data_IF_786013657154
#
_entry.id   IF_786013657154
#
_cell.length_a   1.000
_cell.length_b   1.000
_cell.length_c   1.000
_cell.angle_alpha   90.00
_cell.angle_beta   90.00
_cell.angle_gamma   90.00
#
_symmetry.space_group_name_H-M   'P 1'
#
loop_
_entity.id
_entity.type
_entity.pdbx_description
1 polymer ?
#
# COMPACT_ATOMS: atom_id res chain seq x y z
N UNK A 1 39.76 31.08 -70.95
CA UNK A 1 39.28 31.78 -71.74
C UNK A 1 38.33 31.03 -72.77
N UNK A 2 37.19 29.71 -72.43
CA UNK A 2 36.64 29.28 -73.29
C UNK A 2 34.89 29.18 -72.73
N UNK A 3 34.43 29.68 -71.33
CA UNK A 3 33.23 29.05 -71.01
C UNK A 3 32.41 30.37 -71.51
N UNK A 4 32.72 31.47 -71.92
CA UNK A 4 31.88 32.69 -72.89
C UNK A 4 31.37 32.42 -73.71
N UNK A 5 31.93 31.98 -75.12
CA UNK A 5 31.45 31.53 -76.46
C UNK A 5 30.32 30.04 -76.53
N UNK A 6 30.38 28.76 -75.30
CA UNK A 6 29.42 28.25 -75.16
C UNK A 6 27.96 28.64 -74.60
N UNK A 7 28.00 29.05 -73.79
CA UNK A 7 26.48 29.45 -73.12
C UNK A 7 26.03 30.88 -74.16
N UNK A 8 26.58 31.43 -75.24
CA UNK A 8 25.85 31.93 -76.75
C UNK A 8 24.62 31.14 -77.75
N UNK A 9 25.91 29.98 -78.10
CA UNK A 9 25.37 28.99 -79.04
C UNK A 9 24.03 28.57 -78.11
N UNK A 10 24.04 28.06 -77.22
CA UNK A 10 22.76 27.77 -76.29
C UNK A 10 21.76 28.68 -76.34
N UNK A 11 21.65 29.85 -76.39
CA UNK A 11 20.81 30.93 -76.36
C UNK A 11 19.74 30.89 -77.44
N UNK A 12 21.13 30.66 -78.48
CA UNK A 12 20.02 30.98 -80.30
C UNK A 12 19.84 29.61 -80.28
N UNK A 13 20.03 28.56 -79.74
CA UNK A 13 19.06 27.12 -80.06
C UNK A 13 18.28 26.49 -78.97
N UNK A 14 17.77 27.22 -78.17
CA UNK A 14 16.34 27.35 -77.03
C UNK A 14 16.47 28.53 -77.24
N UNK A 15 15.12 29.24 -77.34
CA UNK A 15 14.39 30.14 -77.14
C UNK A 15 14.32 30.92 -75.73
N UNK A 16 14.79 32.07 -75.66
CA UNK A 16 14.78 33.03 -74.07
C UNK A 16 14.20 31.83 -73.02
N UNK A 17 12.79 31.73 -73.32
CA UNK A 17 12.27 31.64 -72.01
C UNK A 17 12.52 30.10 -71.61
N UNK A 18 13.02 29.14 -72.50
CA UNK A 18 13.81 27.64 -71.99
C UNK A 18 14.90 27.86 -71.59
N UNK A 19 15.79 28.50 -72.35
CA UNK A 19 17.15 29.08 -71.43
C UNK A 19 16.95 29.43 -69.89
N UNK A 20 15.96 30.17 -69.31
CA UNK A 20 15.65 30.87 -68.36
C UNK A 20 14.87 29.57 -67.01
N UNK A 21 14.69 28.93 -68.09
CA UNK A 21 13.82 27.57 -67.10
C UNK A 21 14.69 26.97 -66.82
N UNK A 22 15.72 25.91 -68.09
CA UNK A 22 16.55 25.15 -67.54
C UNK A 22 17.66 25.56 -66.41
N UNK A 23 18.11 26.93 -66.55
CA UNK A 23 19.46 27.44 -66.12
C UNK A 23 18.45 27.98 -64.74
N UNK A 24 18.07 28.54 -64.79
CA UNK A 24 17.64 28.81 -63.14
C UNK A 24 16.16 28.38 -62.37
N UNK A 25 15.27 28.04 -63.36
CA UNK A 25 13.93 27.42 -62.52
C UNK A 25 14.43 25.92 -62.00
N UNK A 26 14.46 25.15 -62.89
CA UNK A 26 14.47 23.76 -62.73
C UNK A 26 15.59 23.27 -61.39
N UNK A 27 17.25 24.11 -61.18
CA UNK A 27 17.73 24.15 -60.28
C UNK A 27 17.46 24.33 -58.49
N UNK A 28 16.53 25.50 -58.86
CA UNK A 28 15.90 26.18 -57.58
C UNK A 28 14.88 25.55 -57.40
N UNK A 29 13.98 24.79 -58.07
CA UNK A 29 12.83 24.03 -57.25
C UNK A 29 13.48 22.76 -56.98
N UNK A 30 14.24 22.21 -57.94
CA UNK A 30 15.01 20.65 -57.07
C UNK A 30 15.52 21.28 -55.69
N UNK A 31 16.73 22.08 -55.34
CA UNK A 31 16.87 22.51 -54.43
C UNK A 31 16.20 22.44 -53.09
N UNK A 32 14.68 23.57 -53.27
CA UNK A 32 13.77 23.74 -51.98
C UNK A 32 13.14 22.26 -51.88
N UNK A 33 13.29 21.47 -52.65
CA UNK A 33 12.51 20.21 -52.93
C UNK A 33 13.18 19.03 -52.02
N UNK A 34 14.91 19.37 -52.13
CA UNK A 34 15.88 18.47 -51.53
C UNK A 34 16.02 19.01 -50.07
N UNK A 35 16.05 20.41 -49.95
CA UNK A 35 15.70 21.08 -48.49
C UNK A 35 14.61 20.86 -47.85
N UNK A 36 13.77 20.63 -48.54
CA UNK A 36 12.44 20.07 -47.63
C UNK A 36 12.01 18.33 -47.06
N UNK A 37 12.68 17.39 -48.17
CA UNK A 37 12.86 16.43 -47.47
C UNK A 37 13.72 16.15 -46.95
N UNK A 38 15.66 16.69 -46.97
CA UNK A 38 16.21 16.45 -45.69
C UNK A 38 15.52 17.00 -44.26
N UNK A 39 14.99 17.79 -44.16
CA UNK A 39 14.28 18.35 -43.00
C UNK A 39 13.30 17.69 -42.49
N UNK A 40 11.98 16.84 -43.48
CA UNK A 40 10.88 16.10 -43.27
C UNK A 40 11.67 14.42 -42.53
N UNK A 41 12.77 14.21 -43.34
CA UNK A 41 13.37 13.03 -42.43
C UNK A 41 13.94 13.04 -41.45
N UNK A 42 14.88 14.32 -41.61
CA UNK A 42 15.49 14.10 -40.13
C UNK A 42 14.71 14.28 -39.13
N UNK A 43 13.21 15.33 -38.99
CA UNK A 43 12.41 14.90 -38.17
C UNK A 43 11.56 13.98 -38.01
N UNK A 44 10.98 12.54 -39.15
CA UNK A 44 10.68 11.43 -38.69
C UNK A 44 11.06 10.69 -38.00
N UNK A 45 12.93 10.92 -37.96
CA UNK A 45 13.88 9.88 -38.12
C UNK A 45 13.61 9.88 -36.38
N UNK A 46 13.89 11.37 -36.04
CA UNK A 46 14.26 11.91 -34.26
C UNK A 46 13.01 11.21 -33.28
N UNK A 47 11.80 11.71 -34.15
CA UNK A 47 10.04 11.19 -33.20
C UNK A 47 10.27 9.73 -32.68
N UNK A 48 10.28 8.90 -34.17
CA UNK A 48 10.40 7.70 -33.82
C UNK A 48 11.46 7.08 -32.85
N UNK A 49 12.43 7.41 -32.85
CA UNK A 49 13.43 7.11 -32.03
C UNK A 49 13.08 7.59 -30.64
N UNK A 50 12.78 8.94 -30.34
CA UNK A 50 12.31 9.08 -28.97
C UNK A 50 11.14 8.48 -28.64
N UNK A 51 10.18 8.89 -29.28
CA UNK A 51 8.80 7.47 -29.05
C UNK A 51 9.43 6.19 -28.93
N UNK A 52 10.40 5.53 -29.05
CA UNK A 52 10.67 3.72 -28.62
C UNK A 52 11.46 3.98 -27.46
N UNK A 53 12.27 5.14 -27.24
CA UNK A 53 13.56 5.34 -25.57
C UNK A 53 11.72 5.58 -24.72
N UNK A 54 11.14 6.45 -25.17
CA UNK A 54 10.21 7.02 -24.10
C UNK A 54 9.01 5.42 -23.51
N UNK A 55 8.65 4.83 -24.54
CA UNK A 55 7.96 3.79 -24.14
C UNK A 55 8.96 3.15 -23.37
N UNK A 56 9.85 2.32 -23.83
CA UNK A 56 10.74 1.48 -23.26
C UNK A 56 11.35 1.69 -21.80
N UNK A 57 11.22 2.88 -21.71
CA UNK A 57 11.75 3.89 -20.13
C UNK A 57 10.63 4.00 -19.50
N UNK A 58 9.34 3.96 -19.94
CA UNK A 58 7.94 4.03 -19.34
C UNK A 58 7.60 2.74 -19.06
N UNK A 59 7.86 1.31 -19.86
CA UNK A 59 7.36 0.10 -19.36
C UNK A 59 8.81 -0.32 -18.16
N UNK A 60 9.63 -0.39 -18.27
CA UNK A 60 10.52 -0.42 -17.26
C UNK A 60 10.39 0.31 -15.70
N UNK A 61 10.25 1.48 -16.08
CA UNK A 61 9.17 1.95 -14.94
C UNK A 61 8.40 1.69 -13.93
N UNK A 62 7.73 1.32 -15.02
CA UNK A 62 6.20 0.81 -14.87
C UNK A 62 5.92 -0.53 -13.86
N UNK A 63 6.75 -1.15 -14.40
CA UNK A 63 7.21 -2.56 -13.97
C UNK A 63 7.90 -2.50 -12.44
N UNK A 64 8.79 -1.46 -12.29
CA UNK A 64 9.50 -1.45 -10.69
C UNK A 64 8.64 -0.62 -10.33
N UNK A 65 7.83 0.30 -10.13
CA UNK A 65 6.63 0.85 -9.30
C UNK A 65 5.39 -0.40 -9.37
N UNK A 66 5.36 -1.08 -9.99
CA UNK A 66 4.57 -2.28 -9.65
C UNK A 66 4.72 -3.35 -8.25
N UNK A 67 6.17 -3.37 -8.84
CA UNK A 67 7.15 -4.72 -7.90
C UNK A 67 7.12 -3.82 -6.37
N UNK A 68 7.61 -2.69 -6.25
CA UNK A 68 7.66 -1.76 -5.47
C UNK A 68 5.97 -1.67 -4.85
N UNK A 69 5.23 -1.56 -5.22
CA UNK A 69 4.08 -1.40 -4.95
C UNK A 69 3.69 -2.71 -4.16
N UNK A 70 3.72 -3.60 -5.01
CA UNK A 70 3.49 -5.18 -4.94
C UNK A 70 4.15 -5.43 -3.09
N UNK A 71 5.33 -5.23 -3.14
CA UNK A 71 5.53 -5.58 -1.95
C UNK A 71 5.21 -5.03 -0.72
N UNK A 72 5.14 -3.39 -0.78
CA UNK A 72 4.42 -2.91 0.24
C UNK A 72 3.35 -3.33 0.53
N UNK A 73 2.56 -3.72 -0.44
CA UNK A 73 1.11 -4.70 -0.24
C UNK A 73 0.98 -5.84 0.64
N UNK A 74 1.98 -6.55 0.07
CA UNK A 74 2.22 -7.89 0.72
C UNK A 74 2.63 -7.41 2.02
N UNK A 75 3.72 -6.52 2.39
CA UNK A 75 4.49 -6.40 3.44
C UNK A 75 3.11 -6.08 4.52
N UNK A 76 2.51 -4.93 4.16
CA UNK A 76 1.23 -4.66 5.12
C UNK A 76 0.44 -5.91 4.69
N UNK A 77 0.04 -6.88 4.74
CA UNK A 77 -0.84 -7.84 4.38
C UNK A 77 -0.10 -8.76 5.14
N UNK A 78 0.70 -8.95 5.61
CA UNK A 78 1.59 -9.88 6.50
C UNK A 78 1.47 -9.28 7.53
N UNK A 79 1.56 -7.84 8.06
CA UNK A 79 1.84 -7.59 8.92
C UNK A 79 0.27 -7.28 9.99
N UNK A 80 -0.48 -6.99 9.03
CA UNK A 80 -1.57 -7.37 10.02
C UNK A 80 -2.55 -8.80 10.24
N UNK A 81 -1.53 -9.81 9.12
CA UNK A 81 -2.42 -11.11 9.37
C UNK A 81 -1.46 -11.87 10.21
N UNK A 82 -0.24 -11.45 10.63
CA UNK A 82 0.70 -12.42 11.58
C UNK A 82 0.98 -11.27 12.46
N UNK A 83 1.28 -10.10 13.17
CA UNK A 83 1.48 -9.51 14.03
C UNK A 83 -0.24 -9.60 15.04
N UNK A 84 0.02 -10.39 15.91
CA UNK A 84 -0.98 -10.36 16.83
C UNK A 84 -1.13 -8.60 17.44
N UNK A 85 -2.12 -8.65 17.52
CA UNK A 85 -1.92 -7.33 18.86
C UNK A 85 -2.35 -8.23 20.20
N UNK A 86 -1.31 -7.59 20.68
CA UNK A 86 -1.35 -8.46 22.51
C UNK A 86 -2.50 -8.41 23.06
N UNK A 87 -3.24 -9.03 23.14
CA UNK A 87 -3.83 -9.61 24.23
C UNK A 87 -4.25 -10.73 25.05
N UNK A 88 -4.06 -10.18 26.19
CA UNK A 88 -3.50 -11.84 27.16
C UNK A 88 -4.86 -12.14 27.95
N UNK A 89 -4.95 -13.52 27.70
CA UNK A 89 -6.75 -13.92 28.13
C UNK A 89 -6.43 -14.91 29.33
N UNK A 90 -6.86 -15.53 30.71
CA UNK A 90 -6.21 -15.74 32.05
C UNK A 90 -7.92 -16.54 32.40
N UNK A 91 -8.09 -17.30 32.37
CA UNK A 91 -9.61 -17.74 32.57
C UNK A 91 -9.08 -17.77 34.38
N UNK A 92 -10.70 -17.21 34.97
CA UNK A 92 -11.37 -16.89 35.78
C UNK A 92 -11.74 -17.93 36.62
N UNK A 93 -11.37 -18.40 37.85
CA UNK A 93 -12.24 -19.16 38.58
C UNK A 93 -12.60 -18.92 39.40
N UNK A 94 -13.85 -18.39 39.92
CA UNK A 94 -15.25 -18.24 40.72
C UNK A 94 -15.24 -19.44 41.59
N UNK A 95 -15.22 -18.86 42.83
CA UNK A 95 -15.18 -20.02 43.95
C UNK A 95 -16.09 -19.01 44.87
N UNK A 96 -16.69 -20.09 45.88
CA UNK A 96 -17.48 -19.43 46.42
C UNK A 96 -17.63 -20.44 47.90
N UNK A 97 -17.37 -19.47 49.34
CA UNK A 97 -17.71 -20.45 50.94
C UNK A 97 -19.15 -20.73 50.76
N UNK A 98 -19.18 -22.00 51.38
CA UNK A 98 -19.91 -22.92 51.93
C UNK A 98 -20.89 -22.23 53.23
N UNK A 99 -22.22 -22.60 52.92
CA UNK A 99 -22.66 -21.99 54.75
C UNK A 99 -22.56 -22.78 55.83
N UNK A 100 -21.66 -22.90 56.51
CA UNK A 100 -21.60 -23.38 58.34
C UNK A 100 -20.16 -23.74 58.24
N UNK A 101 -18.99 -23.15 57.52
CA UNK A 101 -17.64 -23.72 58.01
C UNK A 101 -17.04 -22.54 59.46
N UNK A 102 -17.83 -23.16 59.90
CA UNK A 102 -17.52 -22.85 61.68
C UNK A 102 -17.15 -24.47 61.98
N UNK A 103 -16.03 -24.50 62.92
CA UNK A 103 -15.49 -25.94 63.28
C UNK A 103 -16.54 -26.84 63.83
N UNK A 104 -17.50 -27.02 63.79
CA UNK A 104 -18.53 -28.35 63.93
C UNK A 104 -19.08 -28.42 62.43
N UNK A 105 -18.66 -29.40 61.71
CA UNK A 105 -18.91 -29.33 60.01
C UNK A 105 -19.78 -30.22 60.19
N UNK A 106 -21.28 -29.82 60.17
CA UNK A 106 -22.62 -29.60 59.11
C UNK A 106 -22.45 -28.79 57.95
N UNK A 107 -22.21 -29.25 56.64
CA UNK A 107 -22.66 -28.27 55.77
C UNK A 107 -24.35 -28.78 55.43
N UNK A 108 -24.80 -27.53 55.59
CA UNK A 108 -26.03 -27.19 54.84
C UNK A 108 -25.91 -26.50 53.53
N UNK A 109 -26.28 -27.76 52.61
CA UNK A 109 -26.02 -27.26 51.00
C UNK A 109 -26.76 -25.62 50.40
N UNK A 110 -25.71 -24.59 50.71
CA UNK A 110 -26.18 -23.58 50.64
C UNK A 110 -24.65 -22.76 49.99
N UNK A 111 -25.30 -21.54 49.46
CA UNK A 111 -23.96 -20.41 48.84
C UNK A 111 -24.00 -19.15 49.79
N UNK A 112 -22.96 -19.18 50.75
CA UNK A 112 -23.12 -18.12 52.13
C UNK A 112 -22.35 -17.13 51.39
N UNK A 113 -22.00 -16.72 50.48
CA UNK A 113 -20.83 -16.23 50.22
C UNK A 113 -20.70 -15.43 48.37
N UNK A 114 -20.63 -14.39 48.44
CA UNK A 114 -20.20 -13.98 46.49
C UNK A 114 -19.28 -14.42 46.10
N UNK A 115 -19.40 -14.71 44.82
CA UNK A 115 -18.30 -15.51 44.04
C UNK A 115 -16.91 -14.30 44.37
N UNK A 116 -15.67 -15.11 44.34
CA UNK A 116 -14.80 -14.29 44.32
C UNK A 116 -13.69 -15.12 43.69
N UNK A 117 -12.39 -14.75 42.89
CA UNK A 117 -11.22 -14.98 42.19
C UNK A 117 -10.25 -14.52 42.59
N UNK A 118 -9.29 -14.80 42.66
CA UNK A 118 -7.75 -14.35 42.83
C UNK A 118 -7.33 -14.65 41.37
N UNK A 119 -6.97 -13.41 40.35
CA UNK A 119 -5.94 -13.54 39.41
C UNK A 119 -4.53 -13.15 39.45
N UNK A 120 -3.68 -14.16 39.37
CA UNK A 120 -2.41 -13.37 39.43
C UNK A 120 -1.91 -12.94 37.16
N UNK A 121 -2.25 -11.82 37.58
CA UNK A 121 -1.85 -11.31 35.74
C UNK A 121 -0.48 -11.53 35.51
N UNK A 122 0.35 -11.51 36.59
CA UNK A 122 1.96 -11.52 36.06
C UNK A 122 2.58 -12.79 37.07
N UNK A 123 3.66 -13.59 36.39
CA UNK A 123 4.48 -13.95 37.16
C UNK A 123 5.96 -14.22 36.60
N UNK A 124 6.97 -13.66 37.09
CA UNK A 124 8.23 -13.50 36.81
C UNK A 124 8.57 -13.10 35.14
N UNK A 125 7.64 -12.42 34.50
CA UNK A 125 7.54 -12.13 33.02
C UNK A 125 7.23 -11.14 32.84
N UNK A 126 7.29 -10.21 33.02
CA UNK A 126 7.04 -8.74 32.50
C UNK A 126 6.47 -8.25 31.71
N UNK A 127 4.70 -9.04 31.69
CA UNK A 127 4.10 -8.79 30.45
C UNK A 127 3.28 -7.40 30.44
N UNK A 128 3.27 -7.07 31.88
CA UNK A 128 2.61 -5.67 32.33
C UNK A 128 4.07 -4.42 32.09
N UNK A 129 4.48 -4.13 31.57
CA UNK A 129 5.61 -3.01 31.54
C UNK A 129 5.12 -1.65 32.70
N UNK A 130 5.89 -0.98 33.22
CA UNK A 130 5.60 -0.04 33.91
C UNK A 130 5.31 1.38 33.10
N UNK A 131 4.41 2.30 33.11
CA UNK A 131 4.05 3.30 32.89
C UNK A 131 3.43 3.51 31.29
N UNK A 132 3.41 2.06 30.93
CA UNK A 132 2.16 2.36 29.52
C UNK A 132 0.63 1.82 30.36
N UNK A 133 -0.11 2.78 29.66
CA UNK A 133 -1.77 2.47 30.24
C UNK A 133 -2.21 1.03 29.66
N UNK A 134 -2.87 0.25 30.73
CA UNK A 134 -3.69 -1.04 29.99
C UNK A 134 -5.36 -1.22 30.68
N UNK A 135 -6.13 -2.13 29.56
CA UNK A 135 -7.66 -1.82 29.65
C UNK A 135 -7.71 -3.25 30.14
N UNK A 136 -8.21 -3.59 31.55
CA UNK A 136 -9.13 -4.93 31.61
C UNK A 136 -10.42 -5.16 31.12
N UNK A 137 -10.74 -6.21 30.71
CA UNK A 137 -12.16 -6.56 30.52
C UNK A 137 -12.12 -8.17 30.92
N UNK A 138 -13.24 -8.16 31.63
CA UNK A 138 -14.11 -9.21 32.06
C UNK A 138 -14.99 -9.74 31.51
N UNK A 139 -14.72 -10.89 30.46
CA UNK A 139 -16.40 -11.48 30.12
C UNK A 139 -16.44 -12.55 31.27
N UNK A 140 -17.82 -12.66 31.27
CA UNK A 140 -18.44 -13.24 32.44
C UNK A 140 -19.68 -14.30 31.70
N UNK A 141 -19.61 -15.46 31.20
CA UNK A 141 -20.69 -15.75 30.20
C UNK A 141 -21.45 -16.60 31.45
N UNK A 142 -23.02 -16.03 30.96
CA UNK A 142 -23.90 -16.72 32.29
C UNK A 142 -24.78 -17.37 31.49
N UNK A 143 -25.62 -18.47 31.53
CA UNK A 143 -26.62 -19.35 31.27
C UNK A 143 -27.98 -18.67 31.58
N UNK A 144 -28.92 -18.86 29.85
CA UNK A 144 -30.42 -18.06 30.13
C UNK A 144 -30.82 -19.06 30.89
N UNK A 145 -31.18 -19.08 32.57
CA UNK A 145 -31.82 -19.64 33.49
C UNK A 145 -33.02 -19.19 33.53
N UNK A 146 -34.45 -19.57 33.70
CA UNK A 146 -35.04 -18.88 34.46
C UNK A 146 -34.87 -17.46 35.89
N UNK A 147 -33.89 -18.14 36.53
CA UNK A 147 -33.28 -17.50 37.84
C UNK A 147 -32.64 -16.22 37.48
N UNK A 148 -31.78 -16.63 36.39
CA UNK A 148 -30.86 -15.75 35.76
C UNK A 148 -31.71 -14.13 34.98
N UNK A 149 -32.74 -15.03 34.37
CA UNK A 149 -33.37 -13.88 34.09
C UNK A 149 -34.08 -12.93 34.67
N UNK A 150 -34.32 -13.47 35.70
CA UNK A 150 -34.89 -12.46 37.06
C UNK A 150 -33.97 -11.61 37.71
N UNK A 151 -32.85 -12.25 37.53
CA UNK A 151 -31.70 -11.45 38.19
C UNK A 151 -31.24 -9.83 37.50
N UNK A 152 -31.36 -8.98 37.55
CA UNK A 152 -31.31 -7.79 36.76
C UNK A 152 -29.96 -7.49 37.10
N UNK A 153 -29.51 -6.28 37.07
CA UNK A 153 -28.60 -5.23 37.18
C UNK A 153 -27.63 -5.84 38.77
N UNK A 154 -26.61 -6.47 38.20
CA UNK A 154 -25.80 -7.25 39.05
C UNK A 154 -24.30 -6.03 38.98
N UNK A 155 -23.72 -5.62 40.29
CA UNK A 155 -22.09 -5.07 40.20
C UNK A 155 -21.48 -6.13 40.35
N UNK A 156 -20.14 -5.86 39.61
CA UNK A 156 -19.00 -6.87 39.48
C UNK A 156 -17.65 -5.82 40.12
N UNK A 157 -16.80 -6.14 41.26
CA UNK A 157 -16.04 -5.01 41.85
C UNK A 157 -14.76 -5.28 41.75
N UNK A 158 -14.03 -4.74 40.67
CA UNK A 158 -12.69 -5.25 40.43
C UNK A 158 -11.44 -4.82 41.42
N UNK A 159 -11.01 -5.21 42.37
CA UNK A 159 -9.89 -5.11 43.37
C UNK A 159 -8.45 -5.31 43.04
N UNK A 160 -7.67 -4.71 43.04
CA UNK A 160 -6.25 -4.67 41.91
C UNK A 160 -5.01 -4.82 43.49
N UNK A 161 -4.58 -5.79 44.04
CA UNK A 161 -3.47 -5.80 45.04
C UNK A 161 -2.43 -5.68 44.30
N UNK A 162 -1.41 -4.92 44.96
CA UNK A 162 -0.39 -4.94 44.93
C UNK A 162 0.70 -5.79 46.04
N UNK A 163 1.08 -7.05 45.18
CA UNK A 163 2.05 -7.54 46.33
C UNK A 163 3.93 -7.00 46.46
N UNK A 164 4.15 -6.64 47.09
CA UNK A 164 5.52 -6.04 47.47
C UNK A 164 6.35 -7.31 47.63
#
# INVERSE_FOLDING_TARGET
>A
MFGLFSSIGSFVRLGPREFVRQKFKLPLVKFIHDTVNLYKSRTKSGVHNVREILFRGTVIALITALLVWLSIFMYIAFYYVYVPTISHERPVYLKFKPCGATDNCEVTKGICSFPAAHVQLTKRQQLLMMGQPYKIHLDLDMPESPTNRELDMQVADPETLHYD
#
